data_IF_050404009119
#
_entry.id   IF_050404009119
#
_cell.length_a   1.000
_cell.length_b   1.000
_cell.length_c   1.000
_cell.angle_alpha   90.00
_cell.angle_beta   90.00
_cell.angle_gamma   90.00
#
_symmetry.space_group_name_H-M   'P 1'
#
loop_
_entity.id
_entity.type
_entity.pdbx_description
1 polymer ?
#
# COMPACT_ATOMS: atom_id res chain seq x y z
N UNK A 1 -22.72 -10.35 -29.93
CA UNK A 1 -23.04 -11.34 -29.41
C UNK A 1 -22.72 -11.35 -27.80
N UNK A 2 -23.55 -10.72 -27.10
CA UNK A 2 -23.76 -10.80 -25.23
C UNK A 2 -23.01 -12.31 -25.27
N UNK A 3 -21.76 -11.88 -24.42
CA UNK A 3 -21.32 -13.62 -23.83
C UNK A 3 -22.05 -13.09 -22.09
N UNK A 4 -22.47 -14.02 -22.06
CA UNK A 4 -23.08 -14.37 -20.11
C UNK A 4 -21.50 -14.36 -19.52
N UNK A 5 -21.36 -13.16 -18.68
CA UNK A 5 -20.41 -13.32 -17.94
C UNK A 5 -20.72 -13.76 -16.68
N UNK A 6 -20.31 -14.77 -15.83
CA UNK A 6 -20.63 -15.43 -14.54
C UNK A 6 -19.45 -14.58 -13.89
N UNK A 7 -19.61 -13.69 -12.97
CA UNK A 7 -19.38 -12.58 -11.88
C UNK A 7 -19.24 -13.21 -10.20
N UNK A 8 -18.44 -13.47 -10.15
CA UNK A 8 -18.70 -13.97 -8.43
C UNK A 8 -18.79 -12.44 -7.55
N UNK A 9 -20.43 -12.45 -7.21
CA UNK A 9 -20.54 -11.77 -5.93
C UNK A 9 -19.89 -11.47 -4.64
N UNK A 10 -19.26 -10.77 -4.29
CA UNK A 10 -18.64 -10.54 -2.93
C UNK A 10 -19.84 -9.66 -2.28
N UNK A 11 -20.21 -9.75 -1.27
CA UNK A 11 -20.72 -9.57 -0.40
C UNK A 11 -19.87 -8.52 0.46
N UNK A 12 -20.17 -7.37 0.84
CA UNK A 12 -19.16 -6.17 1.63
C UNK A 12 -20.26 -6.58 2.46
N UNK A 13 -19.30 -6.46 3.89
CA UNK A 13 -19.82 -6.37 5.11
C UNK A 13 -19.86 -4.96 5.44
N UNK A 14 -20.55 -4.27 5.68
CA UNK A 14 -20.56 -3.17 5.99
C UNK A 14 -20.43 -3.32 7.24
N UNK A 15 -19.65 -2.78 8.57
CA UNK A 15 -19.61 -2.27 9.95
C UNK A 15 -20.44 -1.26 10.37
N UNK A 16 -22.01 -1.49 10.26
CA UNK A 16 -22.56 0.05 10.61
C UNK A 16 -22.00 0.93 11.61
N UNK A 17 -21.21 0.59 12.73
CA UNK A 17 -20.57 1.48 13.95
C UNK A 17 -19.19 2.01 13.49
N UNK A 18 -18.81 1.56 12.61
CA UNK A 18 -17.79 2.34 11.76
C UNK A 18 -18.03 3.64 10.90
N UNK A 19 -19.47 3.21 10.50
CA UNK A 19 -19.66 4.58 9.82
C UNK A 19 -20.40 5.95 10.96
N UNK A 20 -20.40 5.41 11.81
CA UNK A 20 -20.89 6.37 12.86
C UNK A 20 -19.96 7.23 13.67
N UNK A 21 -20.59 8.01 13.92
CA UNK A 21 -19.32 9.33 15.03
C UNK A 21 -18.91 9.09 16.19
N UNK A 22 -20.34 7.74 16.85
CA UNK A 22 -20.25 8.09 18.50
C UNK A 22 -20.63 9.16 18.96
N UNK A 23 -19.84 8.86 20.08
CA UNK A 23 -19.29 10.22 21.02
C UNK A 23 -18.25 11.93 20.19
N UNK A 24 -18.22 11.32 19.66
CA UNK A 24 -16.84 12.68 18.65
C UNK A 24 -17.22 13.37 17.92
N UNK A 25 -17.14 14.67 18.30
CA UNK A 25 -17.68 16.07 17.56
C UNK A 25 -17.35 15.97 16.04
N UNK A 26 -16.36 15.21 15.63
CA UNK A 26 -16.18 15.21 14.28
C UNK A 26 -15.22 13.54 14.30
N UNK A 27 -15.67 13.19 12.63
CA UNK A 27 -14.69 11.97 12.26
C UNK A 27 -13.30 12.20 12.32
N UNK A 28 -13.01 13.06 11.75
CA UNK A 28 -11.51 13.21 11.80
C UNK A 28 -10.83 12.94 13.07
N UNK A 29 -11.71 13.57 14.76
CA UNK A 29 -11.16 13.34 15.75
C UNK A 29 -11.15 11.83 16.20
N UNK A 30 -12.50 11.48 15.80
CA UNK A 30 -12.89 9.66 15.79
C UNK A 30 -11.52 8.90 15.37
N UNK A 31 -11.13 9.28 13.97
CA UNK A 31 -10.25 8.56 13.09
C UNK A 31 -8.74 8.87 13.83
N UNK A 32 -8.56 10.18 14.71
CA UNK A 32 -7.19 10.57 14.84
C UNK A 32 -6.96 9.09 16.38
N UNK A 33 -7.91 9.03 17.41
CA UNK A 33 -7.97 8.20 18.04
C UNK A 33 -8.07 6.90 17.75
N UNK A 34 -8.52 6.58 16.78
CA UNK A 34 -8.16 5.25 16.30
C UNK A 34 -6.67 4.48 15.75
N UNK A 35 -6.09 5.78 15.81
CA UNK A 35 -4.71 5.38 15.03
C UNK A 35 -3.86 4.17 15.65
N UNK A 36 -4.23 4.11 16.85
CA UNK A 36 -3.70 2.90 17.96
C UNK A 36 -4.09 1.09 17.04
N UNK A 37 -4.94 1.65 16.99
CA UNK A 37 -6.07 0.06 16.76
C UNK A 37 -5.98 0.03 15.40
N UNK A 38 -5.56 0.82 14.33
CA UNK A 38 -5.18 0.82 12.88
C UNK A 38 -3.50 0.50 12.81
N UNK A 39 -2.58 0.96 13.70
CA UNK A 39 -1.58 0.08 13.89
C UNK A 39 -1.32 -1.32 14.73
N UNK A 40 -1.88 -1.62 15.40
CA UNK A 40 -2.16 -3.10 16.08
C UNK A 40 -2.99 -4.00 15.18
N UNK A 41 -4.04 -3.56 14.11
CA UNK A 41 -4.32 -4.33 12.84
C UNK A 41 -3.42 -4.67 12.35
N UNK A 42 -2.08 -3.63 11.55
CA UNK A 42 -1.68 -4.07 10.45
C UNK A 42 -0.06 -4.91 11.33
N UNK A 43 -0.16 -4.77 12.41
CA UNK A 43 1.18 -5.86 12.91
C UNK A 43 0.18 -7.00 13.26
N UNK A 44 -0.61 -7.13 13.63
CA UNK A 44 -1.49 -8.61 14.05
C UNK A 44 -1.64 -9.50 12.76
N UNK A 45 -1.90 -8.46 11.43
CA UNK A 45 -1.73 -9.14 10.09
C UNK A 45 -0.57 -9.64 9.25
N UNK A 46 0.57 -9.11 9.69
CA UNK A 46 1.45 -9.12 8.77
C UNK A 46 2.95 -9.80 10.00
N UNK A 47 2.74 -9.64 11.49
CA UNK A 47 4.07 -9.57 12.26
C UNK A 47 2.84 -11.69 13.35
N UNK A 48 4.02 -12.47 13.21
CA UNK A 48 3.46 -13.33 13.85
C UNK A 48 4.44 -13.48 15.01
N UNK A 49 4.12 -12.56 16.11
CA UNK A 49 4.84 -12.25 17.44
C UNK A 49 4.90 -13.63 18.51
N UNK A 50 5.20 -15.06 18.08
CA UNK A 50 4.95 -16.12 18.54
C UNK A 50 6.37 -16.53 17.51
N UNK A 51 6.26 -16.92 16.46
CA UNK A 51 6.99 -17.07 15.61
C UNK A 51 8.35 -16.03 15.60
N UNK A 52 8.39 -14.68 16.08
CA UNK A 52 9.08 -13.87 16.00
C UNK A 52 9.10 -13.53 14.24
N UNK A 53 8.54 -13.90 13.63
CA UNK A 53 8.65 -13.21 11.87
C UNK A 53 7.54 -12.50 11.34
N UNK A 54 7.54 -11.87 10.16
CA UNK A 54 6.85 -10.86 9.28
C UNK A 54 6.07 -12.30 8.00
N UNK A 55 5.04 -12.30 8.38
CA UNK A 55 4.17 -13.07 7.50
C UNK A 55 3.55 -12.57 5.75
N UNK A 56 4.67 -11.37 5.36
CA UNK A 56 4.69 -10.96 4.49
C UNK A 56 5.66 -12.04 3.25
N UNK A 57 4.26 -12.84 2.27
CA UNK A 57 4.71 -14.13 1.16
C UNK A 57 4.47 -13.23 -0.31
N UNK A 58 4.67 -14.39 -1.03
CA UNK A 58 4.02 -14.04 -2.26
C UNK A 58 4.94 -12.82 -3.25
N UNK A 59 6.07 -12.66 -3.04
CA UNK A 59 6.36 -11.45 -3.68
C UNK A 59 6.49 -11.45 -5.09
N UNK A 60 5.97 -10.85 -5.54
CA UNK A 60 5.91 -10.71 -7.30
C UNK A 60 7.53 -10.42 -8.12
N UNK A 61 8.47 -10.56 -7.50
CA UNK A 61 10.08 -10.61 -7.59
C UNK A 61 10.40 -11.12 -6.30
N UNK A 62 11.41 -11.91 -6.76
CA UNK A 62 12.50 -12.75 -5.88
C UNK A 62 12.96 -11.91 -5.00
N UNK A 63 12.72 -11.42 -3.97
CA UNK A 63 13.14 -10.06 -3.10
C UNK A 63 14.95 -9.76 -3.05
N UNK A 64 15.66 -10.82 -3.28
CA UNK A 64 17.60 -10.94 -4.27
C UNK A 64 17.75 -10.19 -5.11
N UNK A 65 16.54 -10.09 -6.08
CA UNK A 65 16.75 -9.58 -7.48
C UNK A 65 15.74 -8.06 -7.66
N UNK A 66 15.18 -7.36 -6.53
CA UNK A 66 15.07 -6.58 -6.38
C UNK A 66 16.03 -5.74 -6.59
N UNK A 67 16.52 -4.81 -7.86
CA UNK A 67 17.57 -3.89 -8.11
C UNK A 67 16.71 -2.50 -7.37
N UNK A 68 15.65 -1.94 -7.66
CA UNK A 68 14.54 -0.77 -7.49
C UNK A 68 13.61 -0.88 -7.18
N UNK A 69 13.46 0.23 -6.02
CA UNK A 69 12.13 -0.15 -5.73
C UNK A 69 11.61 1.28 -6.05
N UNK A 70 10.46 1.73 -6.72
CA UNK A 70 10.01 3.13 -7.21
C UNK A 70 8.41 2.97 -5.98
N UNK A 71 8.19 4.23 -5.30
CA UNK A 71 6.80 4.34 -4.46
C UNK A 71 6.70 5.45 -5.20
N UNK A 72 5.26 5.24 -5.32
CA UNK A 72 4.03 6.03 -5.93
C UNK A 72 3.00 6.36 -5.37
N UNK A 73 2.88 7.26 -5.15
CA UNK A 73 1.38 7.90 -4.84
C UNK A 73 1.22 9.54 -4.95
N UNK A 74 -0.02 9.99 -4.37
CA UNK A 74 -0.37 11.39 -4.19
C UNK A 74 -1.03 12.06 -3.02
N UNK A 75 -0.83 13.38 -2.48
CA UNK A 75 -1.20 13.65 -1.83
C UNK A 75 -0.80 13.14 0.17
N UNK A 76 -1.20 12.95 1.19
CA UNK A 76 -0.98 12.24 2.23
C UNK A 76 0.47 11.05 1.90
N UNK A 77 -0.56 10.13 1.20
CA UNK A 77 0.00 8.72 0.70
C UNK A 77 1.51 9.37 -0.18
N UNK A 78 1.71 9.74 -0.79
CA UNK A 78 3.00 10.77 -0.99
C UNK A 78 4.05 10.97 0.02
N UNK A 79 3.66 11.61 1.10
CA UNK A 79 4.11 11.59 2.16
C UNK A 79 5.00 10.76 3.27
N UNK A 80 3.54 9.63 2.93
CA UNK A 80 4.21 8.36 3.42
C UNK A 80 5.16 7.49 2.52
N UNK A 81 5.78 8.13 1.72
CA UNK A 81 6.40 7.02 0.52
C UNK A 81 7.82 8.14 0.97
N UNK A 82 7.74 9.24 1.02
CA UNK A 82 8.53 10.26 1.45
C UNK A 82 9.63 9.65 2.82
N UNK A 83 8.61 9.55 3.96
CA UNK A 83 9.18 8.81 5.31
C UNK A 83 9.68 7.38 5.07
N UNK A 84 8.89 6.81 4.24
CA UNK A 84 9.56 5.09 4.07
C UNK A 84 10.39 5.11 3.17
N UNK A 85 11.11 6.22 1.99
CA UNK A 85 12.19 5.83 1.56
C UNK A 85 13.59 6.15 2.17
N UNK A 86 13.80 6.75 3.38
CA UNK A 86 14.89 6.83 4.80
C UNK A 86 14.82 5.34 5.03
N UNK A 87 13.99 4.68 5.79
CA UNK A 87 13.65 3.23 6.14
C UNK A 87 14.60 2.46 5.19
N UNK A 88 14.15 2.57 3.98
CA UNK A 88 14.93 1.37 3.10
C UNK A 88 16.34 1.72 2.67
N UNK A 89 16.49 3.20 2.80
CA UNK A 89 17.94 3.51 2.42
C UNK A 89 18.51 2.62 3.55
N UNK A 90 18.12 3.14 5.02
CA UNK A 90 18.62 2.99 5.81
C UNK A 90 19.00 1.42 6.15
N UNK A 91 17.98 0.36 5.68
CA UNK A 91 17.95 -0.74 6.20
C UNK A 91 18.33 -1.52 5.46
N UNK A 92 18.11 -1.36 4.28
CA UNK A 92 18.34 -2.47 2.80
C UNK A 92 19.63 -1.39 1.66
N UNK A 93 19.52 -2.84 1.11
CA UNK A 93 20.77 -2.86 -0.08
C UNK A 93 20.08 -2.18 -1.41
N UNK A 94 18.93 -1.78 -1.19
CA UNK A 94 17.84 -1.48 -2.26
C UNK A 94 18.01 -0.25 -3.20
N UNK A 95 18.38 0.02 -4.10
CA UNK A 95 18.06 1.75 -4.34
C UNK A 95 16.00 2.03 -4.60
N UNK A 96 16.13 3.49 -4.16
CA UNK A 96 14.63 3.80 -3.41
C UNK A 96 14.43 4.98 -4.56
N UNK A 97 13.82 5.08 -5.46
CA UNK A 97 12.77 6.52 -6.30
C UNK A 97 11.51 6.60 -5.36
N UNK A 98 11.01 8.03 -5.46
CA UNK A 98 9.67 7.93 -5.05
C UNK A 98 9.23 9.14 -6.24
N UNK A 99 8.12 8.96 -6.74
CA UNK A 99 7.48 9.82 -7.40
C UNK A 99 6.09 10.05 -7.19
N UNK A 100 5.49 11.54 -7.50
CA UNK A 100 4.57 11.85 -7.21
C UNK A 100 3.37 11.29 -8.57
N UNK A 101 2.17 10.51 -8.51
CA UNK A 101 1.27 9.92 -9.02
C UNK A 101 0.87 10.99 -10.23
N UNK A 102 0.05 12.19 -10.01
CA UNK A 102 0.54 12.90 -11.22
C UNK A 102 1.38 12.89 -12.23
N UNK A 103 2.77 13.32 -11.77
CA UNK A 103 3.78 13.72 -12.49
C UNK A 103 4.18 12.87 -13.43
N UNK A 104 4.43 11.13 -12.80
CA UNK A 104 4.67 10.10 -13.34
C UNK A 104 3.84 9.45 -14.93
N UNK A 105 2.89 10.18 -14.60
CA UNK A 105 2.02 9.77 -15.55
C UNK A 105 2.22 10.20 -17.33
N UNK A 106 3.13 11.27 -17.08
CA UNK A 106 3.22 12.41 -18.51
C UNK A 106 4.80 11.94 -18.20
N UNK A 107 5.65 11.43 -17.50
CA UNK A 107 7.40 11.41 -18.14
C UNK A 107 7.51 10.40 -18.77
N UNK A 108 8.40 10.35 -19.31
CA UNK A 108 9.15 9.54 -20.08
C UNK A 108 10.16 8.48 -19.30
N UNK A 109 9.22 7.29 -18.74
CA UNK A 109 10.43 6.83 -17.81
C UNK A 109 11.08 5.69 -18.63
N UNK A 110 11.94 4.76 -18.49
CA UNK A 110 12.68 3.64 -18.66
C UNK A 110 12.22 2.66 -17.80
N UNK A 111 11.54 1.40 -17.57
CA UNK A 111 11.00 0.28 -17.12
C UNK A 111 12.13 -0.42 -16.81
N UNK A 112 12.52 -1.30 -16.09
CA UNK A 112 13.40 -2.71 -15.61
C UNK A 112 12.41 -3.45 -14.88
N UNK A 113 12.45 -4.67 -15.32
CA UNK A 113 11.56 -5.81 -15.00
C UNK A 113 12.01 -6.10 -13.49
N UNK A 114 13.68 -6.11 -13.26
CA UNK A 114 13.86 -5.90 -11.82
C UNK A 114 13.43 -5.12 -10.80
N UNK A 115 12.91 -3.82 -10.85
CA UNK A 115 11.72 -2.70 -10.55
C UNK A 115 10.96 -3.14 -9.81
N UNK A 116 10.96 -2.76 -8.96
CA UNK A 116 8.85 -3.34 -8.19
C UNK A 116 8.85 -1.74 -8.08
N UNK A 117 7.26 -1.74 -8.57
CA UNK A 117 6.72 -0.29 -8.40
C UNK A 117 5.46 -0.59 -7.42
N UNK A 118 5.88 0.50 -6.42
CA UNK A 118 4.48 0.33 -4.86
C UNK A 118 3.92 1.63 -5.27
N UNK A 119 2.45 1.17 -5.41
CA UNK A 119 1.86 1.99 -5.23
C UNK A 119 1.07 2.62 -4.03
N UNK A 120 0.94 3.64 -3.51
CA UNK A 120 0.17 3.85 -2.34
C UNK A 120 -0.89 3.99 -2.34
N UNK A 121 -1.96 3.99 -1.65
CA UNK A 121 -3.34 5.04 -1.60
C UNK A 121 -4.15 4.39 -0.91
N UNK A 122 -4.88 5.16 -0.21
CA UNK A 122 -6.11 5.05 0.89
C UNK A 122 -7.16 4.37 0.28
N UNK A 123 -8.30 5.22 -0.51
CA UNK A 123 -9.23 4.42 -1.22
C UNK A 123 -9.12 3.70 -2.01
N UNK A 124 -7.52 3.37 -3.06
CA UNK A 124 -7.37 2.33 -4.17
C UNK A 124 -8.17 2.82 -5.18
N UNK A 125 -8.85 4.57 -5.61
CA UNK A 125 -9.63 4.70 -6.73
C UNK A 125 -8.66 6.39 -7.05
N UNK A 126 -7.75 6.66 -6.12
CA UNK A 126 -6.94 7.83 -6.89
C UNK A 126 -6.89 7.72 -8.57
N UNK A 127 -7.15 9.16 -8.91
CA UNK A 127 -7.09 8.42 -10.92
C UNK A 127 -5.88 8.68 -11.25
N UNK A 128 -5.12 9.84 -10.68
CA UNK A 128 -3.67 9.48 -11.02
C UNK A 128 -2.53 8.32 -10.77
N UNK A 129 -3.13 8.01 -9.87
CA UNK A 129 -2.72 6.54 -9.42
C UNK A 129 -2.59 5.16 -9.58
N UNK A 130 -3.93 5.47 -10.34
CA UNK A 130 -4.63 4.27 -11.07
C UNK A 130 -4.11 4.12 -12.39
N UNK A 131 -3.80 5.60 -13.14
CA UNK A 131 -3.30 5.81 -14.31
C UNK A 131 -1.60 5.55 -14.71
N UNK A 132 -0.96 6.06 -12.94
CA UNK A 132 0.26 5.99 -12.88
C UNK A 132 0.62 3.78 -13.37
N UNK A 133 -0.50 3.27 -12.25
CA UNK A 133 -0.19 1.55 -12.32
C UNK A 133 -0.63 1.15 -13.93
N UNK A 134 -1.52 1.47 -14.58
CA UNK A 134 -1.70 1.51 -15.73
C UNK A 134 -0.67 1.18 -16.66
N UNK A 135 0.58 2.44 -16.57
CA UNK A 135 1.07 2.58 -17.71
C UNK A 135 2.42 1.97 -17.24
N UNK A 136 2.50 1.09 -15.36
CA UNK A 136 3.38 0.10 -15.30
C UNK A 136 3.22 -1.26 -15.78
N UNK A 137 1.82 -1.30 -15.81
CA UNK A 137 1.11 -2.81 -16.48
C UNK A 137 1.47 -2.88 -17.50
N UNK A 138 1.31 -1.86 -18.33
CA UNK A 138 1.40 -1.44 -19.95
C UNK A 138 2.93 -2.22 -20.47
N UNK A 139 3.70 -1.93 -19.34
CA UNK A 139 5.25 -1.76 -20.15
C UNK A 139 5.89 -3.32 -19.18
N UNK A 140 4.68 -4.27 -18.67
CA UNK A 140 4.75 -5.38 -18.51
C UNK A 140 5.86 -5.69 -17.23
N UNK A 141 6.32 -4.75 -16.21
CA UNK A 141 6.63 -4.58 -15.08
C UNK A 141 6.06 -5.01 -13.88
N UNK A 142 6.56 -5.31 -12.14
CA UNK A 142 6.09 -5.81 -11.22
C UNK A 142 5.40 -4.79 -10.61
N UNK A 143 4.03 -4.86 -10.13
CA UNK A 143 3.29 -3.85 -8.95
C UNK A 143 3.16 -4.33 -7.94
N UNK A 144 2.90 -3.27 -6.61
CA UNK A 144 2.47 -3.68 -5.59
C UNK A 144 1.47 -2.41 -5.14
N UNK A 145 0.40 -3.06 -4.59
CA UNK A 145 -0.77 -1.54 -4.23
C UNK A 145 -0.46 -2.02 -2.40
N UNK A 146 -0.33 -1.12 -1.87
CA UNK A 146 -0.69 -1.18 -0.13
C UNK A 146 -1.70 0.51 -0.35
N UNK A 147 -2.74 -0.29 -0.35
CA UNK A 147 -4.45 -0.11 0.44
C UNK A 147 -5.21 -0.12 1.76
N UNK A 148 -6.24 0.61 1.67
CA UNK A 148 -7.20 0.53 2.20
C UNK A 148 -8.27 -0.69 1.66
N UNK A 149 -8.76 -0.21 0.59
CA UNK A 149 -9.82 -0.88 0.35
C UNK A 149 -9.56 -2.14 -0.93
N UNK A 150 -9.07 -3.17 -0.71
CA UNK A 150 -8.79 -4.46 -1.49
C UNK A 150 -9.42 -4.69 -2.58
N UNK A 151 -10.71 -4.44 -3.00
CA UNK A 151 -11.93 -4.35 -3.79
C UNK A 151 -11.56 -3.18 -5.00
N UNK A 152 -10.55 -1.86 -4.34
CA UNK A 152 -10.35 -1.34 -5.42
C UNK A 152 -9.93 -1.29 -6.92
N UNK A 153 -10.13 -0.56 -7.43
CA UNK A 153 -9.69 -0.49 -9.11
C UNK A 153 -7.99 -0.74 -8.81
N UNK A 154 -6.87 -0.31 -7.92
CA UNK A 154 -5.38 0.02 -7.79
C UNK A 154 -5.06 -1.22 -7.39
N UNK A 155 -6.02 -2.01 -6.36
CA UNK A 155 -6.10 -3.04 -6.40
C UNK A 155 -6.32 -4.82 -6.93
N UNK A 156 -7.11 -4.27 -7.50
CA UNK A 156 -7.43 -5.26 -8.49
C UNK A 156 -6.52 -5.41 -10.01
N UNK A 157 -6.19 -4.59 -10.19
CA UNK A 157 -4.76 -4.15 -11.13
C UNK A 157 -3.42 -4.30 -11.08
N UNK A 158 -3.06 -4.16 -9.41
CA UNK A 158 -1.85 -4.68 -9.36
C UNK A 158 -1.57 -6.47 -9.17
N UNK A 159 -0.17 -6.56 -9.59
CA UNK A 159 0.30 -7.59 -9.26
C UNK A 159 0.01 -8.26 -8.01
N UNK A 160 0.43 -7.70 -7.03
CA UNK A 160 0.31 -8.07 -5.67
C UNK A 160 -0.01 -7.16 -4.33
N UNK A 161 -1.19 -7.23 -2.99
CA UNK A 161 -1.43 -6.17 -2.63
C UNK A 161 -1.41 -6.17 -1.00
N UNK A 162 -0.94 -5.26 -0.68
CA UNK A 162 -0.84 -5.44 0.84
C UNK A 162 -2.20 -4.30 1.94
N UNK A 163 -2.77 -4.92 1.97
CA UNK A 163 -4.07 -3.86 2.91
C UNK A 163 -3.29 -2.97 4.06
N UNK A 164 -3.73 -2.04 4.38
CA UNK A 164 -3.43 -1.22 5.47
C UNK A 164 -4.54 -1.27 6.87
N UNK A 165 -5.75 -2.36 6.43
CA UNK A 165 -6.27 -2.32 8.00
C UNK A 165 -7.08 -0.90 8.73
N UNK A 166 -6.99 -0.03 8.05
CA UNK A 166 -7.33 1.32 8.84
C UNK A 166 -9.30 1.47 8.97
N UNK A 167 -9.49 0.60 8.62
CA UNK A 167 -11.20 0.33 8.66
C UNK A 167 -11.86 1.62 7.58
N UNK A 168 -12.84 2.33 7.83
CA UNK A 168 -13.63 3.06 7.04
C UNK A 168 -13.05 4.51 7.77
N UNK A 169 -12.19 5.21 6.42
CA UNK A 169 -11.82 7.05 6.86
C UNK A 169 -12.98 7.97 6.16
N UNK A 170 -13.97 9.13 6.73
CA UNK A 170 -14.25 9.48 6.42
C UNK A 170 -13.87 11.15 6.27
N UNK A 171 -13.46 11.53 7.48
CA UNK A 171 -12.57 12.36 7.06
C UNK A 171 -11.66 12.79 5.76
N UNK A 172 -11.87 14.23 5.30
CA UNK A 172 -10.81 15.17 4.37
C UNK A 172 -9.39 14.40 4.45
N UNK A 173 -8.59 15.13 5.96
CA UNK A 173 -7.61 14.72 5.53
C UNK A 173 -7.02 13.21 5.85
N UNK A 174 -6.29 12.53 5.79
CA UNK A 174 -6.36 11.52 6.20
C UNK A 174 -5.32 11.61 7.24
N UNK A 175 -5.91 10.54 8.36
CA UNK A 175 -5.06 10.44 9.45
C UNK A 175 -4.88 8.90 9.97
N UNK A 176 -5.38 8.14 10.35
CA UNK A 176 -5.29 6.48 10.65
C UNK A 176 -4.80 5.65 9.34
N UNK A 177 -5.50 6.14 8.32
CA UNK A 177 -5.06 5.61 7.03
C UNK A 177 -3.40 5.75 6.38
N UNK A 178 -2.72 6.81 6.75
CA UNK A 178 -1.48 7.71 6.65
C UNK A 178 -0.71 6.77 7.33
N UNK A 179 -1.30 6.35 9.03
CA UNK A 179 0.19 5.86 9.97
C UNK A 179 -0.23 3.98 10.01
N UNK A 180 -1.36 3.76 9.10
CA UNK A 180 -1.49 2.39 8.64
C UNK A 180 -0.45 1.99 7.48
N UNK A 181 -0.20 3.10 6.27
CA UNK A 181 0.63 2.95 4.97
C UNK A 181 1.99 3.28 5.86
N UNK A 182 2.45 4.29 6.90
CA UNK A 182 3.67 3.98 7.37
C UNK A 182 3.81 2.27 8.03
N UNK A 183 3.49 2.33 8.99
CA UNK A 183 3.38 1.18 9.29
C UNK A 183 3.38 -0.35 8.39
N UNK A 184 2.86 -0.45 7.23
CA UNK A 184 2.75 -1.28 6.05
C UNK A 184 4.12 -1.33 5.41
N UNK A 185 4.34 -0.19 5.16
CA UNK A 185 5.51 0.55 4.91
C UNK A 185 6.94 -0.02 5.43
N UNK A 186 7.19 0.24 6.38
CA UNK A 186 8.01 -0.22 7.66
C UNK A 186 7.99 -1.88 7.85
N UNK A 187 6.98 -2.68 8.07
CA UNK A 187 6.94 -4.13 7.88
C UNK A 187 7.83 -4.57 6.78
N UNK A 188 7.48 -4.23 5.24
CA UNK A 188 7.61 -4.76 4.40
C UNK A 188 9.06 -4.18 4.32
N UNK A 189 9.78 -2.98 4.95
CA UNK A 189 11.40 -2.54 4.47
C UNK A 189 11.90 -3.68 5.44
N UNK A 190 11.42 -4.08 7.10
CA UNK A 190 11.79 -4.93 7.41
C UNK A 190 12.53 -6.20 7.08
N UNK A 191 10.86 -6.63 6.26
CA UNK A 191 10.93 -7.97 5.46
C UNK A 191 12.11 -8.09 4.40
N UNK A 192 12.00 -7.41 3.54
CA UNK A 192 13.03 -7.38 2.90
C UNK A 192 14.57 -7.28 3.13
N UNK A 193 14.40 -5.95 4.04
CA UNK A 193 15.80 -6.51 4.73
C UNK A 193 16.39 -7.68 5.32
N UNK A 194 15.52 -8.43 5.70
CA UNK A 194 15.65 -9.82 6.54
C UNK A 194 16.26 -10.59 5.56
N UNK A 195 14.99 -11.21 4.59
CA UNK A 195 15.07 -11.48 3.72
C UNK A 195 16.38 -11.54 2.63
N UNK A 196 17.31 -10.63 2.19
CA UNK A 196 18.13 -10.32 1.71
C UNK A 196 19.08 -9.93 2.59
N UNK A 197 18.95 -10.17 3.55
CA UNK A 197 20.24 -10.80 5.05
C UNK A 197 21.12 -8.98 5.39
N UNK A 198 19.91 -7.55 4.38
CA UNK A 198 21.07 -6.38 4.79
C UNK A 198 20.94 -6.42 6.48
N UNK A 199 20.29 -6.71 7.59
CA UNK A 199 20.00 -6.97 8.71
C UNK A 199 19.83 -8.47 9.29
N UNK A 200 20.71 -8.43 10.73
CA UNK A 200 20.07 -9.65 11.40
C UNK A 200 18.75 -9.97 11.76
#
# INVERSE_FOLDING_TARGET
NLKKVNKKILTMSENQDETDKGEYKHFMFKEIVEQPYTVKNCIDEYVDSIKKNINILNFPIEPKNINKIVLIGCGTAYNSCLTAKYWFEELTSIDVEIDIASEFRYRKLKFNSNNLYIFVSQSGETADTAAALDICKKNNVKTCSIVNVIESTIARNSDWVLPIHAGIEIGVASTKAFLGQLTVLYILCLKLAFVRKDIE
#
